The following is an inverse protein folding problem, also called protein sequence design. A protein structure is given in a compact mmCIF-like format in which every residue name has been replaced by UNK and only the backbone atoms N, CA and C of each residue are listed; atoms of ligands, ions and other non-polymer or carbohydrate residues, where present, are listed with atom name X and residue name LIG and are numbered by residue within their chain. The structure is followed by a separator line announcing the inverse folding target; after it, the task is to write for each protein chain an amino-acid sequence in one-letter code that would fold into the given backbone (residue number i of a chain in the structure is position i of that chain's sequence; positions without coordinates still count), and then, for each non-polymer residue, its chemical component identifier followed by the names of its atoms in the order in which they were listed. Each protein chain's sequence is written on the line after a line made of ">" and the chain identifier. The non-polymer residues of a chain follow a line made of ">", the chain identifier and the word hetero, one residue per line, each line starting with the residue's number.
data_IF_440157217715
#
_entry.id   IF_440157217715
#
_cell.length_a   1.000
_cell.length_b   1.000
_cell.length_c   1.000
_cell.angle_alpha   90.00
_cell.angle_beta   90.00
_cell.angle_gamma   90.00
#
_symmetry.space_group_name_H-M   'P 1'
#
loop_
_entity.id
_entity.type
_entity.pdbx_description
1 polymer ?
#
# COMPACT_ATOMS: atom_id res chain seq x y z
N UNK A 1 -0.56 -0.86 -5.14
CA UNK A 1 0.82 -0.99 -5.58
C UNK A 1 1.10 0.86 -5.68
N UNK A 2 2.30 1.11 -5.08
CA UNK A 2 2.59 2.64 -5.37
C UNK A 2 2.87 3.05 -6.93
N UNK A 3 3.12 4.31 -6.89
CA UNK A 3 3.46 5.09 -8.28
C UNK A 3 4.84 6.12 -8.04
N UNK A 4 5.38 6.19 -6.51
CA UNK A 4 6.50 7.04 -6.19
C UNK A 4 7.71 7.24 -6.43
N UNK A 5 8.51 5.88 -7.20
CA UNK A 5 9.41 5.68 -8.20
C UNK A 5 9.49 6.80 -9.33
N UNK A 6 8.35 6.79 -9.62
CA UNK A 6 8.15 6.95 -11.71
C UNK A 6 7.86 8.65 -11.33
N UNK A 7 6.65 8.81 -10.34
CA UNK A 7 6.37 10.49 -10.12
C UNK A 7 5.78 10.73 -8.62
N UNK A 8 5.41 11.22 -8.05
CA UNK A 8 4.83 11.65 -6.44
C UNK A 8 3.97 13.34 -6.85
N UNK A 9 2.48 13.24 -6.97
CA UNK A 9 1.92 14.61 -7.55
C UNK A 9 2.15 15.33 -6.37
N UNK A 10 2.51 15.47 -4.70
CA UNK A 10 2.16 16.50 -4.11
C UNK A 10 3.52 17.09 -4.17
N UNK A 11 5.09 16.43 -4.86
CA UNK A 11 5.92 16.68 -4.56
C UNK A 11 6.25 17.29 -5.95
N UNK A 12 6.15 16.81 -7.01
CA UNK A 12 6.59 17.05 -8.40
C UNK A 12 5.67 18.36 -8.75
N UNK A 13 4.30 18.61 -8.62
CA UNK A 13 3.94 19.81 -9.06
C UNK A 13 3.83 21.10 -8.90
N UNK A 14 4.93 21.30 -8.03
CA UNK A 14 5.89 22.29 -7.97
C UNK A 14 4.74 23.76 -7.68
N UNK A 15 3.67 23.82 -7.44
CA UNK A 15 2.96 24.39 -7.65
C UNK A 15 2.64 25.36 -8.92
N UNK A 16 2.70 24.48 -10.01
CA UNK A 16 2.37 24.76 -11.50
C UNK A 16 1.69 23.95 -12.50
N UNK A 17 1.26 22.79 -11.77
CA UNK A 17 0.46 21.44 -12.41
C UNK A 17 -0.58 21.78 -11.49
N UNK A 18 -2.15 21.56 -12.02
CA UNK A 18 -3.35 20.93 -11.89
C UNK A 18 -2.98 20.20 -10.74
N UNK A 19 -3.47 19.93 -9.57
CA UNK A 19 -3.53 18.82 -8.44
C UNK A 19 -3.73 17.51 -8.81
N UNK A 20 -5.24 17.68 -9.57
CA UNK A 20 -5.95 16.32 -10.15
C UNK A 20 -5.00 15.77 -10.95
N UNK A 21 -4.30 16.83 -12.14
CA UNK A 21 -3.81 16.10 -13.23
C UNK A 21 -2.31 15.41 -12.69
N UNK A 22 -1.95 15.96 -11.78
CA UNK A 22 -0.73 15.34 -11.24
C UNK A 22 -0.91 14.14 -10.51
N UNK A 23 -2.14 13.89 -10.20
CA UNK A 23 -2.61 13.06 -9.15
C UNK A 23 -2.87 11.73 -9.82
N UNK A 24 -3.46 12.20 -10.96
CA UNK A 24 -3.24 11.12 -12.53
C UNK A 24 -2.25 10.54 -12.94
N UNK A 25 -1.65 11.35 -12.74
CA UNK A 25 0.21 10.93 -13.67
C UNK A 25 0.52 10.01 -12.60
N UNK A 26 -0.11 9.90 -11.23
CA UNK A 26 0.48 9.21 -10.03
C UNK A 26 -0.36 7.59 -10.24
N UNK A 27 -1.54 7.37 -10.60
CA UNK A 27 -2.34 7.10 -10.81
C UNK A 27 -1.74 5.89 -12.38
N UNK A 28 -1.66 6.60 -13.10
CA UNK A 28 -0.79 6.01 -14.47
C UNK A 28 0.24 5.09 -13.95
N UNK A 29 1.43 6.00 -13.30
CA UNK A 29 2.52 5.71 -12.21
C UNK A 29 2.80 4.06 -11.59
N UNK A 30 1.10 4.10 -11.13
CA UNK A 30 0.99 2.86 -10.41
C UNK A 30 0.80 1.53 -11.13
N UNK A 31 -0.04 1.63 -12.18
CA UNK A 31 -0.94 0.89 -13.73
C UNK A 31 0.87 0.64 -14.26
N UNK A 32 1.97 1.35 -14.44
CA UNK A 32 3.20 0.71 -14.52
C UNK A 32 3.69 -0.24 -14.12
N UNK A 33 3.76 -0.09 -12.50
CA UNK A 33 4.49 -0.85 -11.40
C UNK A 33 3.78 -2.41 -11.38
N UNK A 34 2.33 -1.65 -11.23
CA UNK A 34 1.27 -2.96 -11.43
C UNK A 34 1.69 -4.18 -12.30
N UNK A 35 1.94 -3.60 -14.55
CA UNK A 35 2.32 -4.52 -15.06
C UNK A 35 3.85 -5.37 -15.02
N UNK A 36 4.73 -4.78 -14.55
CA UNK A 36 6.36 -4.81 -14.21
C UNK A 36 5.99 -5.84 -13.01
N UNK A 37 5.12 -5.85 -11.92
CA UNK A 37 4.72 -6.46 -11.00
C UNK A 37 4.28 -8.16 -11.68
N UNK A 38 3.46 -7.90 -12.59
CA UNK A 38 2.46 -9.14 -13.11
C UNK A 38 3.61 -9.97 -13.91
N UNK A 39 4.36 -9.53 -14.45
CA UNK A 39 5.22 -10.02 -15.80
C UNK A 39 6.30 -10.56 -14.49
N UNK A 40 6.65 -10.00 -13.80
CA UNK A 40 7.47 -10.73 -12.69
C UNK A 40 6.94 -12.14 -12.22
N UNK A 41 5.69 -12.00 -11.87
CA UNK A 41 5.35 -12.93 -10.78
C UNK A 41 4.67 -13.88 -12.12
N UNK A 42 4.34 -14.01 -12.95
CA UNK A 42 4.35 -15.12 -14.37
C UNK A 42 5.60 -15.33 -14.80
N UNK A 43 6.55 -14.73 -14.76
CA UNK A 43 8.14 -15.51 -15.04
C UNK A 43 8.25 -16.46 -14.26
N UNK A 44 7.59 -16.38 -12.90
CA UNK A 44 7.90 -17.23 -11.91
C UNK A 44 6.84 -18.54 -12.01
N UNK A 45 5.79 -18.53 -12.30
CA UNK A 45 4.81 -19.55 -13.38
C UNK A 45 3.74 -19.01 -12.08
N UNK A 46 3.72 -17.83 -11.20
CA UNK A 46 2.19 -17.53 -10.37
C UNK A 46 1.45 -16.31 -10.61
N UNK A 47 0.48 -17.51 -11.12
CA UNK A 47 -1.19 -17.06 -11.75
C UNK A 47 -1.28 -15.69 -11.29
N UNK A 48 -1.28 -14.58 -11.86
CA UNK A 48 -1.40 -13.01 -11.41
C UNK A 48 -2.51 -12.43 -12.31
N UNK A 49 -2.94 -11.21 -11.74
CA UNK A 49 -4.30 -10.72 -12.75
C UNK A 49 -3.67 -9.08 -11.85
N UNK A 50 -3.85 -8.10 -12.81
CA UNK A 50 -4.12 -6.57 -12.99
C UNK A 50 -5.31 -6.17 -13.02
N UNK A 51 -6.34 -5.30 -11.75
CA UNK A 51 -7.22 -4.89 -12.13
C UNK A 51 -6.45 -3.34 -11.73
N UNK A 52 -6.86 -2.24 -12.40
CA UNK A 52 -7.68 -0.67 -12.58
C UNK A 52 -8.55 -0.70 -11.78
N UNK A 53 -8.52 0.46 -11.42
CA UNK A 53 -9.04 1.77 -10.79
C UNK A 53 -9.81 2.54 -11.57
N UNK A 54 -9.25 2.80 -12.78
CA UNK A 54 -9.88 3.83 -13.74
C UNK A 54 -9.76 2.31 -15.08
N UNK A 55 -10.91 2.80 -15.64
CA UNK A 55 -11.16 1.60 -17.05
C UNK A 55 -9.97 2.25 -18.06
N UNK A 56 -9.21 0.77 -18.52
CA UNK A 56 -8.26 0.78 -19.72
C UNK A 56 -8.14 -0.82 -20.07
N UNK A 57 -9.13 -1.28 -20.42
CA UNK A 57 -9.41 -2.86 -20.65
C UNK A 57 -8.25 -2.88 -21.98
N UNK A 58 -7.91 -2.12 -22.67
CA UNK A 58 -6.96 -2.82 -23.15
C UNK A 58 -5.44 -3.03 -22.99
N UNK A 59 -5.40 -3.17 -21.82
CA UNK A 59 -3.86 -3.11 -20.67
C UNK A 59 -4.61 -3.51 -19.52
N UNK A 60 -5.59 -3.58 -19.24
CA UNK A 60 -5.75 -3.81 -17.53
C UNK A 60 -7.56 -4.55 -17.32
N UNK A 61 -7.78 -5.32 -16.38
CA UNK A 61 -9.33 -4.99 -16.09
C UNK A 61 -9.74 -4.03 -14.97
N UNK A 62 -10.67 -4.04 -15.67
CA UNK A 62 -11.60 -3.00 -14.77
C UNK A 62 -11.20 -3.46 -13.24
N UNK A 63 -11.53 -2.65 -12.55
CA UNK A 63 -11.81 -3.18 -10.84
C UNK A 63 -13.34 -3.38 -10.67
N UNK A 64 -13.68 -5.05 -10.19
CA UNK A 64 -15.07 -5.46 -9.81
C UNK A 64 -14.61 -6.27 -8.46
N UNK A 65 -14.98 -6.25 -7.45
CA UNK A 65 -14.87 -6.61 -6.25
C UNK A 65 -15.12 -8.16 -6.29
N UNK A 66 -16.17 -8.21 -6.67
CA UNK A 66 -16.46 -10.11 -7.00
C UNK A 66 -15.66 -10.57 -7.60
N UNK A 67 -14.97 -9.83 -8.45
CA UNK A 67 -13.87 -11.14 -9.88
C UNK A 67 -12.72 -10.68 -8.87
N UNK A 68 -12.23 -9.86 -8.58
CA UNK A 68 -11.14 -10.04 -7.24
C UNK A 68 -11.37 -11.08 -6.54
N UNK A 69 -12.18 -11.27 -5.57
CA UNK A 69 -12.28 -11.68 -4.49
C UNK A 69 -12.37 -13.55 -5.24
N UNK A 70 -13.26 -13.87 -6.61
CA UNK A 70 -12.76 -15.07 -7.28
C UNK A 70 -11.75 -15.77 -7.81
N UNK A 71 -10.45 -14.36 -8.04
CA UNK A 71 -9.63 -14.46 -8.08
C UNK A 71 -8.60 -15.16 -7.53
N UNK A 72 -8.51 -14.17 -6.24
CA UNK A 72 -7.88 -14.64 -4.79
C UNK A 72 -8.54 -16.32 -4.52
N UNK A 73 -10.03 -16.31 -4.26
CA UNK A 73 -10.29 -17.84 -4.38
C UNK A 73 -9.84 -18.66 -5.16
N UNK A 74 -8.91 -18.84 -6.16
CA UNK A 74 -8.63 -19.90 -7.02
C UNK A 74 -7.02 -19.01 -7.11
N UNK A 75 -6.52 -18.47 -6.09
CA UNK A 75 -4.99 -18.40 -6.00
C UNK A 75 -3.86 -17.94 -6.77
N UNK A 76 -4.74 -17.06 -7.26
CA UNK A 76 -4.33 -16.18 -8.15
C UNK A 76 -3.39 -14.85 -7.54
N UNK A 77 -2.31 -14.07 -7.10
CA UNK A 77 -1.99 -13.14 -6.73
C UNK A 77 -2.62 -11.39 -7.76
N UNK A 78 -3.94 -10.91 -6.78
CA UNK A 78 -4.29 -9.71 -7.53
C UNK A 78 -3.92 -8.53 -7.04
N UNK A 79 -3.41 -8.37 -8.62
CA UNK A 79 -2.43 -6.48 -8.22
C UNK A 79 -3.44 -5.33 -8.43
N UNK A 80 -3.49 -4.67 -7.47
CA UNK A 80 -4.63 -3.57 -7.83
C UNK A 80 -4.02 -2.08 -8.63
N UNK A 81 -4.20 -1.42 -9.50
CA UNK A 81 -3.28 -0.48 -10.08
C UNK A 81 -4.20 1.18 -10.27
N UNK A 82 -4.24 1.99 -10.33
CA UNK A 82 -4.78 3.21 -10.68
C UNK A 82 -5.31 3.64 -9.05
N UNK A 83 -5.16 2.91 -7.81
CA UNK A 83 -5.23 3.95 -6.71
C UNK A 83 -6.29 3.65 -6.43
N UNK A 84 -7.54 4.93 -5.94
CA UNK A 84 -8.87 4.94 -6.02
C UNK A 84 -9.28 4.83 -6.54
N UNK A 85 -8.87 5.38 -7.90
CA UNK A 85 -9.97 6.57 -9.62
C UNK A 85 -10.04 7.70 -9.10
N UNK A 86 -9.28 8.03 -8.06
CA UNK A 86 -10.04 9.30 -7.61
C UNK A 86 -9.06 10.42 -7.18
N UNK A 87 -8.66 11.47 -7.42
CA UNK A 87 -7.58 12.29 -6.80
C UNK A 87 -7.67 12.52 -5.23
N UNK A 88 -6.47 13.07 -5.31
CA UNK A 88 -6.73 13.63 -3.47
C UNK A 88 -6.62 11.96 -2.58
N UNK A 89 -6.36 11.16 -2.85
CA UNK A 89 -6.41 10.02 -2.09
C UNK A 89 -4.62 9.60 -2.18
N UNK A 90 -4.34 8.88 -1.11
CA UNK A 90 -2.80 7.67 -1.35
C UNK A 90 -3.03 6.95 -1.85
N UNK A 91 -1.82 6.27 -1.74
CA UNK A 91 -1.89 4.62 -2.02
C UNK A 91 -2.30 4.01 -0.59
N UNK A 92 -1.77 4.55 0.39
CA UNK A 92 -2.00 4.09 1.49
C UNK A 92 -3.27 3.90 2.25
N UNK A 93 -4.48 4.97 1.63
CA UNK A 93 -5.73 5.25 1.64
C UNK A 93 -6.37 3.87 0.41
N UNK A 94 -5.93 3.69 -0.13
CA UNK A 94 -6.45 2.99 -1.36
C UNK A 94 -5.66 1.16 -0.71
N UNK A 95 -5.08 0.96 -0.17
CA UNK A 95 -4.46 -0.21 0.57
C UNK A 95 -5.36 -0.73 1.52
N UNK A 96 -5.98 0.52 2.40
CA UNK A 96 -6.54 0.40 3.47
C UNK A 96 -8.23 -0.24 2.82
N UNK A 97 -8.92 0.61 2.08
CA UNK A 97 -9.83 0.59 1.17
C UNK A 97 -9.87 -0.94 0.15
N UNK A 98 -8.96 -1.48 -0.09
CA UNK A 98 -9.07 -2.78 -0.88
C UNK A 98 -8.99 -3.65 -0.05
N UNK A 99 -8.04 -3.69 1.20
CA UNK A 99 -7.71 -4.60 2.41
C UNK A 99 -9.22 -5.33 2.67
N UNK A 100 -9.88 -3.52 3.50
CA UNK A 100 -12.13 -3.73 3.90
C UNK A 100 -12.50 -4.32 3.10
N UNK A 101 -12.39 -4.10 1.36
CA UNK A 101 -13.20 -4.53 0.52
C UNK A 101 -13.18 -6.22 -0.01
N UNK A 102 -11.32 -6.62 0.27
CA UNK A 102 -11.59 -8.08 -0.09
C UNK A 102 -11.65 -9.22 1.15
N UNK A 103 -11.98 -8.53 2.53
CA UNK A 103 -11.71 -8.45 3.55
C UNK A 103 -10.53 -9.20 4.14
N UNK A 104 -9.52 -8.85 3.95
CA UNK A 104 -8.22 -9.20 4.67
C UNK A 104 -8.09 -8.99 5.86
N UNK A 105 -7.40 -10.05 6.48
CA UNK A 105 -6.78 -10.05 7.97
C UNK A 105 -5.23 -9.09 8.45
N UNK A 106 -5.08 -8.95 7.31
CA UNK A 106 -3.63 -7.68 7.64
C UNK A 106 -3.23 -7.17 6.05
N UNK A 107 -2.93 -6.00 6.54
CA UNK A 107 -1.94 -5.21 5.59
C UNK A 107 -0.59 -5.40 5.92
N UNK A 108 0.34 -5.50 5.19
CA UNK A 108 1.99 -5.91 5.21
C UNK A 108 2.04 -4.50 4.59
N UNK A 109 2.62 -3.89 5.46
CA UNK A 109 2.80 -2.56 4.78
C UNK A 109 4.76 -2.12 4.73
N UNK A 110 5.29 -2.56 3.84
CA UNK A 110 6.80 -2.30 3.47
C UNK A 110 6.86 -1.27 2.88
N UNK A 111 7.58 -0.39 3.64
CA UNK A 111 8.19 0.83 3.62
C UNK A 111 9.63 0.88 3.60
N UNK A 112 10.20 2.13 3.32
CA UNK A 112 11.47 2.72 3.61
C UNK A 112 12.06 2.36 4.89
N UNK A 113 11.41 2.54 5.69
CA UNK A 113 11.83 2.33 7.18
C UNK A 113 11.60 0.69 8.20
N UNK A 114 12.23 0.48 8.72
CA UNK A 114 12.15 -0.87 9.39
C UNK A 114 11.11 -0.68 10.16
N UNK A 115 10.57 0.31 10.87
CA UNK A 115 9.57 0.02 11.94
C UNK A 115 8.96 1.39 12.29
N UNK A 116 7.28 1.77 13.26
CA UNK A 116 7.20 2.92 13.54
C UNK A 116 7.94 3.12 14.91
N UNK A 117 8.17 4.87 14.87
CA UNK A 117 9.05 5.23 16.04
C UNK A 117 8.08 6.72 16.26
N UNK A 118 8.45 6.94 17.64
CA UNK A 118 8.10 8.03 18.18
C UNK A 118 8.27 9.34 17.67
N UNK A 119 9.36 9.47 16.84
CA UNK A 119 9.92 10.37 15.86
C UNK A 119 10.89 10.44 14.61
N UNK A 120 11.39 10.83 13.93
CA UNK A 120 12.19 10.98 13.18
C UNK A 120 13.52 10.02 13.29
N UNK A 121 13.95 8.81 13.21
CA UNK A 121 14.95 8.17 13.60
C UNK A 121 16.62 8.57 12.67
N UNK A 122 16.34 9.24 11.64
CA UNK A 122 17.09 9.53 10.37
C UNK A 122 17.35 11.58 11.19
N UNK A 123 16.53 11.71 11.67
CA UNK A 123 16.64 13.46 12.98
C UNK A 123 17.39 12.83 13.99
N UNK A 124 16.52 12.24 14.64
CA UNK A 124 16.63 11.90 16.55
C UNK A 124 17.21 10.68 16.55
N UNK A 125 18.58 10.02 16.85
CA UNK A 125 19.51 9.07 17.35
C UNK A 125 18.80 8.32 18.10
N UNK A 126 18.29 9.00 19.23
CA UNK A 126 17.15 8.32 20.28
C UNK A 126 15.98 8.51 20.16
N UNK A 127 15.16 7.97 18.97
CA UNK A 127 14.15 7.76 18.99
C UNK A 127 13.80 6.53 18.97
N UNK A 128 12.63 6.10 19.99
CA UNK A 128 12.34 4.76 20.39
C UNK A 128 11.37 4.33 19.45
N UNK A 129 12.46 3.14 19.12
CA UNK A 129 11.57 2.32 18.11
C UNK A 129 10.11 1.13 18.59
N UNK A 130 9.12 1.44 18.29
CA UNK A 130 7.57 0.72 18.48
C UNK A 130 7.90 -0.62 18.22
N UNK A 131 7.66 -2.30 18.88
CA UNK A 131 7.14 -3.55 18.23
C UNK A 131 6.36 -4.00 18.10
N UNK A 132 5.20 -3.07 18.96
CA UNK A 132 3.54 -3.10 19.03
C UNK A 132 2.63 -1.79 19.06
N UNK A 133 1.75 -1.66 18.83
CA UNK A 133 0.81 -0.44 18.89
C UNK A 133 -0.36 -0.88 18.89
N UNK A 134 -1.43 -0.15 19.28
CA UNK A 134 -3.22 -0.02 19.07
C UNK A 134 -3.37 1.53 17.93
N UNK A 135 -4.18 0.78 17.15
CA UNK A 135 -4.63 1.40 15.84
C UNK A 135 -4.87 3.31 16.95
N UNK A 136 -4.99 3.41 18.37
CA UNK A 136 -5.33 4.28 18.95
C UNK A 136 -3.91 5.05 19.63
N UNK A 137 -3.21 4.29 19.40
CA UNK A 137 -2.08 4.83 20.03
C UNK A 137 -1.16 6.05 18.49
N UNK A 138 -1.61 4.94 17.51
CA UNK A 138 -1.22 5.60 16.05
C UNK A 138 -1.51 7.19 15.94
N UNK A 139 -2.72 7.23 15.95
CA UNK A 139 -3.81 8.69 15.86
C UNK A 139 -3.66 9.27 17.47
N UNK A 140 -3.29 9.23 18.42
CA UNK A 140 -3.31 9.95 19.23
C UNK A 140 -1.68 10.42 19.79
N UNK A 141 -0.74 9.52 19.27
CA UNK A 141 0.61 10.13 19.04
C UNK A 141 0.61 10.52 17.77
N UNK A 142 -0.43 10.92 16.46
CA UNK A 142 0.25 11.01 15.82
C UNK A 142 1.47 10.81 15.04
N UNK A 143 1.24 9.49 15.18
CA UNK A 143 2.36 8.55 14.66
C UNK A 143 2.39 8.27 12.89
N UNK A 144 3.47 8.54 11.74
CA UNK A 144 3.56 8.82 10.41
C UNK A 144 3.59 7.69 10.03
N UNK A 145 2.77 6.59 10.07
CA UNK A 145 2.63 5.03 9.79
C UNK A 145 1.94 5.39 7.91
N UNK A 146 1.46 5.92 8.52
CA UNK A 146 0.49 5.81 7.02
C UNK A 146 -0.72 7.23 6.90
N UNK A 147 -1.39 7.99 6.29
CA UNK A 147 -2.20 9.06 6.33
C UNK A 147 -3.54 8.67 6.98
N UNK A 148 -3.82 10.05 7.56
CA UNK A 148 -5.03 9.71 8.45
C UNK A 148 -6.37 9.10 8.12
N UNK A 149 -6.79 8.94 7.03
CA UNK A 149 -7.47 8.14 6.46
C UNK A 149 -7.03 6.86 6.05
N UNK A 150 -6.53 6.47 5.85
CA UNK A 150 -6.47 4.77 5.51
C UNK A 150 -6.10 4.68 7.23
N UNK A 151 -5.32 5.00 8.13
CA UNK A 151 -5.07 4.69 9.77
C UNK A 151 -6.60 4.65 10.21
N UNK A 152 -7.81 5.46 9.87
CA UNK A 152 -8.92 5.71 10.71
C UNK A 152 -9.50 3.98 9.79
N UNK A 153 -9.81 4.14 8.95
CA UNK A 153 -10.05 2.83 7.80
C UNK A 153 -9.87 1.67 8.31
N UNK A 154 -8.73 1.62 8.57
CA UNK A 154 -8.02 -0.09 9.40
C UNK A 154 -8.51 -0.49 10.41
N UNK A 155 -8.14 0.86 11.81
CA UNK A 155 -9.24 0.77 12.94
C UNK A 155 -10.83 0.65 12.92
N UNK A 156 -11.60 1.01 12.30
CA UNK A 156 -13.01 0.84 12.38
C UNK A 156 -13.21 -0.48 11.40
N UNK A 157 -12.62 -0.95 10.58
CA UNK A 157 -12.58 -2.12 10.05
C UNK A 157 -11.79 -3.59 10.45
N UNK A 158 -11.11 -3.29 11.81
CA UNK A 158 -10.25 -3.84 12.70
C UNK A 158 -9.04 -4.56 12.13
N UNK A 159 -8.48 -3.83 10.76
CA UNK A 159 -7.52 -4.33 9.97
C UNK A 159 -6.29 -4.48 10.54
N UNK A 160 -5.33 -5.62 10.79
CA UNK A 160 -4.14 -5.68 11.41
C UNK A 160 -3.17 -5.17 10.47
N UNK A 161 -2.04 -3.82 10.45
CA UNK A 161 -1.21 -3.35 9.63
C UNK A 161 0.32 -3.76 10.30
N UNK A 162 1.02 -4.76 9.63
CA UNK A 162 2.54 -4.88 9.64
C UNK A 162 3.57 -3.81 9.04
N UNK A 163 3.95 -2.96 10.05
CA UNK A 163 4.95 -2.09 8.87
C UNK A 163 6.44 -3.09 8.96
N UNK A 164 7.18 -2.94 8.10
CA UNK A 164 9.05 -3.45 8.32
C UNK A 164 9.23 -3.23 7.02
N UNK A 165 10.20 -2.52 7.11
CA UNK A 165 11.71 -2.31 5.93
C UNK A 165 11.74 -3.62 4.58
N UNK A 166 11.11 -2.60 3.48
CA UNK A 166 11.06 -3.34 1.95
C UNK A 166 12.34 -3.60 1.65
N UNK A 167 13.63 -2.98 2.19
CA UNK A 167 15.08 -2.93 1.48
C UNK A 167 16.06 -3.83 1.42
N UNK A 168 15.23 -4.83 3.11
CA UNK A 168 15.87 -5.58 3.46
C UNK A 168 15.85 -6.87 2.59
N UNK A 169 16.89 -7.69 2.26
CA UNK A 169 16.53 -9.13 1.33
C UNK A 169 15.47 -9.76 2.26
N UNK A 170 14.66 -10.47 2.01
CA UNK A 170 13.62 -11.80 2.29
C UNK A 170 12.38 -11.25 3.88
N UNK A 171 12.64 -10.10 3.92
CA UNK A 171 11.49 -9.19 4.25
C UNK A 171 10.22 -9.24 4.27
N UNK A 172 9.59 -9.44 3.30
CA UNK A 172 8.10 -9.71 2.52
C UNK A 172 8.00 -11.08 3.08
N UNK A 173 9.22 -12.33 2.46
CA UNK A 173 8.90 -13.33 2.84
C UNK A 173 8.57 -13.52 4.26
N UNK A 174 9.82 -13.20 5.42
CA UNK A 174 9.48 -13.53 6.28
C UNK A 174 7.86 -12.84 7.16
N UNK A 175 7.62 -11.41 6.61
CA UNK A 175 6.09 -11.09 7.00
C UNK A 175 5.52 -11.97 6.51
N UNK A 176 5.16 -12.25 5.34
CA UNK A 176 4.27 -13.45 4.83
C UNK A 176 4.13 -14.42 5.45
N UNK A 177 4.98 -15.32 6.51
CA UNK A 177 5.58 -16.01 7.51
C UNK A 177 5.17 -15.62 8.91
N UNK A 178 4.82 -14.53 8.96
CA UNK A 178 4.33 -14.28 10.31
C UNK A 178 5.35 -14.11 11.06
N UNK A 179 6.53 -13.77 10.71
CA UNK A 179 7.61 -13.44 11.36
C UNK A 179 7.37 -12.05 12.20
N UNK A 180 8.29 -12.02 13.78
CA UNK A 180 7.49 -10.02 14.25
C UNK A 180 8.69 -9.66 14.05
N UNK A 181 8.74 -8.60 12.89
CA UNK A 181 9.56 -7.90 12.16
C UNK A 181 9.00 -6.68 12.45
N UNK A 182 9.52 -5.63 12.11
CA UNK A 182 9.63 -4.47 12.41
C UNK A 182 8.03 -3.54 13.18
N UNK A 183 6.90 -3.00 13.23
CA UNK A 183 5.44 -3.15 13.91
C UNK A 183 4.82 -3.41 13.40
N UNK A 184 3.90 -4.12 14.80
CA UNK A 184 2.60 -4.53 14.14
C UNK A 184 1.39 -3.56 15.47
N UNK A 185 0.23 -3.08 14.29
CA UNK A 185 -0.79 -2.52 14.52
C UNK A 185 -1.99 -3.20 14.56
N UNK A 186 -2.74 -3.02 15.74
CA UNK A 186 -4.00 -3.87 15.92
C UNK A 186 -5.00 -3.29 17.00
#
# INVERSE_FOLDING_TARGET
>A
VGGGNFWRGAKNSGGKMERTRADHMGMLATVMNSLALQDAFLALGVPTRVQTSIEMREIAEPYARRKALSQLEHGDIVIFGAGTGNPFFSTDTTAALRAAEMDADTILLAKNIDAVYDRDPSVYPDAKRFSRLSHMDVLEKDLRVMDLTAATLCRDNHIRIHVFAIAEEGNVMRAVLGENIGTIIE
#
